data_IF_282374518125
#
_entry.id   IF_282374518125
#
_cell.length_a   1.000
_cell.length_b   1.000
_cell.length_c   1.000
_cell.angle_alpha   90.00
_cell.angle_beta   90.00
_cell.angle_gamma   90.00
#
_symmetry.space_group_name_H-M   'P 1'
#
loop_
_entity.id
_entity.type
_entity.pdbx_description
1 polymer ?
#
# COMPACT_ATOMS: atom_id res chain seq x y z
N UNK A 1 -1.21 -33.31 -6.29
CA UNK A 1 -0.30 -31.54 -6.37
C UNK A 1 -1.40 -30.89 -6.37
N UNK A 2 -0.99 -30.05 -5.50
CA UNK A 2 -1.45 -28.87 -4.97
C UNK A 2 -1.92 -27.87 -6.59
N UNK A 3 -2.84 -27.79 -6.89
CA UNK A 3 -3.16 -26.43 -7.78
C UNK A 3 -2.05 -25.35 -7.79
N UNK A 4 -1.81 -24.13 -8.51
CA UNK A 4 -0.98 -22.41 -7.83
C UNK A 4 -1.99 -22.04 -7.40
N UNK A 5 -3.12 -21.91 -7.39
CA UNK A 5 -4.42 -21.10 -6.82
C UNK A 5 -4.43 -21.84 -5.63
N UNK A 6 -4.48 -23.09 -4.95
CA UNK A 6 -4.74 -23.30 -3.64
C UNK A 6 -3.69 -23.23 -3.17
N UNK A 7 -2.15 -23.04 -3.25
CA UNK A 7 -0.97 -22.77 -2.45
C UNK A 7 -1.01 -21.23 -2.27
N UNK A 8 -1.23 -20.24 -3.21
CA UNK A 8 -1.75 -18.62 -2.90
C UNK A 8 -3.10 -18.08 -1.95
N UNK A 9 -3.97 -19.23 -2.13
CA UNK A 9 -5.15 -19.12 -1.23
C UNK A 9 -4.67 -19.14 -0.09
N UNK A 10 -4.34 -20.68 0.51
CA UNK A 10 -3.50 -20.50 1.68
C UNK A 10 -2.45 -19.62 2.30
N UNK A 11 -1.85 -19.10 1.38
CA UNK A 11 -0.65 -17.70 1.74
C UNK A 11 -2.03 -16.28 2.00
N UNK A 12 -2.92 -16.34 0.98
CA UNK A 12 -3.81 -15.15 1.12
C UNK A 12 -4.83 -15.04 2.39
N UNK A 13 -4.98 -16.40 2.93
CA UNK A 13 -5.86 -16.55 3.81
C UNK A 13 -5.19 -16.39 5.49
N UNK A 14 -4.11 -16.55 5.28
CA UNK A 14 -2.95 -16.04 6.35
C UNK A 14 -2.35 -14.74 6.58
N UNK A 15 -2.73 -13.59 5.68
CA UNK A 15 -2.18 -12.02 5.42
C UNK A 15 -2.32 -11.53 6.54
N UNK A 16 -3.20 -11.61 7.61
CA UNK A 16 -3.32 -10.70 8.73
C UNK A 16 -2.89 -11.61 9.77
N UNK A 17 -2.33 -12.95 9.69
CA UNK A 17 -1.84 -14.15 10.99
C UNK A 17 -0.17 -14.07 10.98
N UNK A 18 0.56 -13.93 9.78
CA UNK A 18 1.70 -13.98 9.91
C UNK A 18 2.31 -12.98 9.98
N UNK A 19 3.74 -12.74 10.50
CA UNK A 19 4.15 -11.29 10.68
C UNK A 19 4.94 -10.48 9.36
N UNK A 20 5.07 -11.48 8.63
CA UNK A 20 5.85 -11.10 7.34
C UNK A 20 4.53 -9.91 6.78
N UNK A 21 3.72 -10.87 6.33
CA UNK A 21 2.62 -10.04 5.26
C UNK A 21 1.70 -9.02 5.92
N UNK A 22 1.87 -8.94 7.42
CA UNK A 22 1.35 -7.73 8.07
C UNK A 22 2.46 -6.87 7.65
N UNK A 23 3.26 -6.86 7.85
CA UNK A 23 4.54 -5.94 7.99
C UNK A 23 4.42 -5.44 6.48
N UNK A 24 4.80 -6.39 5.63
CA UNK A 24 4.84 -5.62 4.00
C UNK A 24 3.39 -4.69 3.75
N UNK A 25 2.71 -5.01 3.81
CA UNK A 25 1.21 -4.23 4.16
C UNK A 25 1.16 -3.29 4.40
N UNK A 26 1.89 -2.65 5.89
CA UNK A 26 1.72 -1.55 6.78
C UNK A 26 3.11 -0.73 6.44
N UNK A 27 4.13 -1.28 5.64
CA UNK A 27 5.25 -0.43 5.26
C UNK A 27 4.61 0.36 4.03
N UNK A 28 3.73 -0.52 2.80
CA UNK A 28 3.12 -0.10 1.80
C UNK A 28 1.86 1.10 1.81
N UNK A 29 1.19 0.93 2.88
CA UNK A 29 0.05 1.66 3.82
C UNK A 29 0.95 3.10 3.99
N UNK A 30 1.98 2.75 4.75
CA UNK A 30 2.77 4.01 5.61
C UNK A 30 3.46 5.00 4.36
N UNK A 31 3.67 3.93 3.19
CA UNK A 31 4.59 5.02 2.13
C UNK A 31 3.84 5.71 1.48
N UNK A 32 2.26 5.18 1.04
CA UNK A 32 1.36 5.76 0.26
C UNK A 32 0.40 6.68 1.28
N UNK A 33 0.43 6.77 2.68
CA UNK A 33 -0.25 7.70 3.41
C UNK A 33 1.12 8.64 3.52
N UNK A 34 2.13 8.44 2.74
CA UNK A 34 2.86 9.55 3.67
C UNK A 34 2.62 11.14 3.28
N UNK A 35 2.23 11.49 2.28
CA UNK A 35 1.80 12.76 1.67
C UNK A 35 0.58 13.44 2.61
N UNK A 36 -0.38 12.23 3.29
CA UNK A 36 -1.71 12.63 3.84
C UNK A 36 -1.07 12.56 5.31
N UNK A 37 -0.23 12.09 5.90
CA UNK A 37 0.60 12.49 7.07
C UNK A 37 1.23 13.61 7.33
N UNK A 38 2.15 13.97 6.28
CA UNK A 38 2.85 15.04 6.61
C UNK A 38 1.37 16.09 6.30
N UNK A 39 0.71 16.37 5.26
CA UNK A 39 -0.58 17.58 5.35
C UNK A 39 -1.20 17.65 6.76
N UNK A 40 -1.57 15.80 7.36
CA UNK A 40 -2.28 16.22 8.64
C UNK A 40 -1.60 16.99 9.60
N UNK A 41 -0.39 16.64 10.06
CA UNK A 41 0.82 17.13 10.76
C UNK A 41 1.04 18.43 10.38
N UNK A 42 1.05 19.20 9.50
CA UNK A 42 1.41 20.63 9.02
C UNK A 42 0.35 21.34 9.93
N UNK A 43 -0.71 20.79 9.29
CA UNK A 43 -2.31 21.48 9.70
C UNK A 43 -2.26 21.71 11.10
N UNK A 44 -2.24 20.31 11.54
CA UNK A 44 -2.04 20.47 12.93
C UNK A 44 -1.17 20.99 13.69
N UNK A 45 -0.18 21.48 13.38
CA UNK A 45 1.04 22.00 14.11
C UNK A 45 1.00 23.80 13.98
N UNK A 46 -0.03 24.01 12.55
CA UNK A 46 -0.47 25.36 12.44
C UNK A 46 -1.51 25.78 12.82
N UNK A 47 -2.64 24.55 13.40
CA UNK A 47 -3.58 25.06 14.43
C UNK A 47 -3.54 25.33 15.22
N UNK A 48 -2.50 24.66 16.37
CA UNK A 48 -1.53 24.69 17.67
C UNK A 48 -1.14 25.86 18.04
N UNK A 49 -0.60 27.10 16.69
CA UNK A 49 0.26 27.52 16.92
C UNK A 49 -0.42 29.31 16.35
N UNK A 50 -1.62 28.76 16.60
CA UNK A 50 -3.13 30.23 15.87
C UNK A 50 -2.37 31.52 16.29
N UNK A 51 -1.34 31.74 17.58
CA UNK A 51 -1.32 33.12 18.24
C UNK A 51 -0.14 33.47 17.31
N UNK A 52 0.34 33.38 16.25
CA UNK A 52 1.67 33.59 15.42
C UNK A 52 0.91 34.82 14.18
N UNK A 53 2.25 35.76 14.32
CA UNK A 53 1.58 36.99 12.93
C UNK A 53 1.44 36.39 11.96
N UNK A 54 0.39 36.65 10.77
CA UNK A 54 0.07 35.87 9.85
C UNK A 54 0.88 35.95 9.01
N UNK A 55 1.81 37.04 8.68
CA UNK A 55 3.18 36.68 7.63
C UNK A 55 3.91 35.58 8.31
N UNK A 56 4.15 35.73 9.59
CA UNK A 56 5.29 34.76 10.00
C UNK A 56 4.75 33.23 9.55
N UNK A 57 3.11 33.09 9.93
CA UNK A 57 2.34 31.89 10.22
C UNK A 57 2.33 31.16 8.82
N UNK A 58 2.28 32.25 7.48
CA UNK A 58 2.31 31.70 6.27
C UNK A 58 3.87 31.16 5.68
N UNK A 59 4.43 31.59 5.80
CA UNK A 59 6.37 31.31 5.34
C UNK A 59 6.11 30.26 6.13
N UNK A 60 6.09 29.84 7.23
CA UNK A 60 6.51 28.38 8.32
C UNK A 60 5.11 27.68 7.86
N UNK A 61 4.21 27.75 7.22
CA UNK A 61 3.87 26.76 6.83
C UNK A 61 4.06 26.12 5.46
N UNK A 62 4.49 27.24 4.39
CA UNK A 62 5.09 27.14 3.71
C UNK A 62 6.48 26.34 3.62
N UNK A 63 7.30 26.30 4.80
CA UNK A 63 8.68 25.72 4.66
C UNK A 63 8.20 24.57 5.31
N UNK A 64 7.02 24.08 6.18
CA UNK A 64 7.09 22.94 6.74
C UNK A 64 6.40 21.83 5.51
N UNK A 65 5.66 22.26 4.25
CA UNK A 65 4.51 21.45 3.64
C UNK A 65 6.13 21.41 2.29
N UNK A 66 6.99 22.27 1.97
CA UNK A 66 7.98 22.43 1.25
C UNK A 66 9.26 20.84 2.20
N UNK A 67 9.45 21.02 3.91
CA UNK A 67 9.95 20.16 3.56
C UNK A 67 9.44 18.54 3.73
N UNK A 68 8.72 18.55 4.28
CA UNK A 68 7.34 17.25 3.82
C UNK A 68 7.58 16.49 2.66
N UNK A 69 7.25 17.64 1.58
CA UNK A 69 7.33 16.87 0.18
C UNK A 69 8.33 16.44 0.11
N UNK A 70 10.16 16.97 0.45
CA UNK A 70 11.11 16.50 0.20
C UNK A 70 11.35 15.24 0.87
N UNK A 71 10.99 15.07 1.89
CA UNK A 71 11.36 13.89 2.68
C UNK A 71 10.16 12.67 2.55
N UNK A 72 8.84 12.92 1.54
CA UNK A 72 8.17 12.41 0.72
C UNK A 72 8.89 11.74 -0.29
N UNK A 73 9.09 12.51 -1.20
CA UNK A 73 9.67 12.84 -2.13
C UNK A 73 11.00 11.26 -2.03
N UNK A 74 12.00 11.69 -1.42
CA UNK A 74 13.43 11.19 -1.24
C UNK A 74 12.92 9.43 -0.45
N UNK A 75 11.89 9.19 0.06
CA UNK A 75 11.42 7.92 0.36
C UNK A 75 10.63 7.57 -0.79
N UNK A 76 9.81 7.65 -1.09
CA UNK A 76 8.74 7.73 -2.56
C UNK A 76 9.99 6.89 -3.74
N UNK A 77 11.30 7.75 -4.15
CA UNK A 77 11.83 7.96 -5.04
C UNK A 77 13.35 6.95 -4.90
N UNK A 78 13.15 6.26 -3.44
CA UNK A 78 13.72 5.33 -3.26
C UNK A 78 13.44 3.72 -4.07
N UNK A 79 12.24 3.35 -4.79
CA UNK A 79 11.56 2.21 -5.58
C UNK A 79 11.08 1.52 -4.11
N UNK A 80 10.74 1.92 -2.40
CA UNK A 80 10.88 1.12 -1.39
C UNK A 80 9.19 0.73 -1.45
N UNK A 81 7.72 1.39 -2.38
CA UNK A 81 6.87 0.75 -2.08
C UNK A 81 7.15 -0.27 -3.00
N UNK A 82 7.68 -0.25 -4.83
CA UNK A 82 7.78 -1.05 -5.02
C UNK A 82 8.68 -2.24 -4.70
N UNK A 83 9.53 -2.18 -4.02
CA UNK A 83 10.37 -3.21 -3.14
C UNK A 83 9.26 -4.25 -2.07
N UNK A 84 8.64 -3.31 -1.41
CA UNK A 84 7.64 -3.93 -0.57
C UNK A 84 6.88 -4.72 -0.88
N UNK A 85 5.87 -3.84 -2.37
CA UNK A 85 4.75 -4.80 -3.10
C UNK A 85 5.46 -5.88 -3.51
N UNK A 86 6.47 -6.05 -4.45
CA UNK A 86 7.10 -7.32 -5.26
C UNK A 86 7.46 -8.01 -4.10
N UNK A 87 7.95 -7.96 -3.07
CA UNK A 87 7.90 -8.95 -1.81
C UNK A 87 6.76 -10.01 -1.37
N UNK A 88 5.97 -8.58 -1.36
CA UNK A 88 4.63 -9.04 -0.64
C UNK A 88 3.60 -10.16 -1.80
N UNK A 89 4.00 -9.63 -2.68
CA UNK A 89 3.34 -10.62 -4.47
C UNK A 89 4.40 -11.93 -4.54
N UNK A 90 5.49 -11.96 -4.15
CA UNK A 90 6.51 -12.72 -4.13
C UNK A 90 5.92 -13.90 -3.12
N UNK A 91 5.87 -13.40 -1.59
CA UNK A 91 4.84 -13.87 -0.75
C UNK A 91 3.60 -15.10 -1.01
N UNK A 92 2.79 -14.27 -1.16
CA UNK A 92 1.52 -14.69 -2.17
C UNK A 92 1.74 -15.68 -3.12
N UNK A 93 3.02 -16.06 -3.66
CA UNK A 93 2.84 -16.61 -5.09
C UNK A 93 2.50 -16.28 -6.44
N UNK A 94 2.18 -14.85 -6.44
CA UNK A 94 2.07 -14.15 -7.18
C UNK A 94 3.23 -13.64 -8.15
N UNK A 95 3.00 -13.21 -9.45
CA UNK A 95 4.60 -12.47 -10.35
C UNK A 95 4.73 -11.45 -9.62
N UNK A 96 5.79 -11.14 -9.66
CA UNK A 96 6.07 -9.73 -9.04
C UNK A 96 5.34 -8.30 -9.76
N UNK A 97 4.99 -8.69 -10.88
CA UNK A 97 4.75 -7.98 -11.58
C UNK A 97 3.03 -8.11 -12.33
N UNK A 98 2.50 -8.74 -11.36
CA UNK A 98 1.06 -9.11 -11.30
C UNK A 98 0.24 -7.77 -11.16
N UNK A 99 0.06 -6.91 -12.17
CA UNK A 99 -0.54 -5.39 -11.76
C UNK A 99 -2.03 -5.89 -11.19
N UNK A 100 -2.86 -6.64 -11.19
CA UNK A 100 -4.34 -6.73 -10.88
C UNK A 100 -4.21 -7.13 -9.03
N UNK A 101 -3.45 -8.18 -8.85
CA UNK A 101 -2.82 -8.60 -7.31
C UNK A 101 -2.36 -6.89 -6.57
N UNK A 102 -1.63 -6.67 -7.57
CA UNK A 102 -0.80 -4.95 -7.15
C UNK A 102 -1.96 -4.18 -6.41
N UNK A 103 -2.74 -3.44 -7.43
CA UNK A 103 -3.87 -2.81 -7.91
C UNK A 103 -4.52 -3.26 -6.06
N UNK A 104 -5.39 -4.22 -6.23
CA UNK A 104 -5.84 -4.83 -5.22
C UNK A 104 -5.34 -4.35 -3.83
N UNK A 105 -4.25 -4.59 -3.38
CA UNK A 105 -3.24 -4.59 -2.24
C UNK A 105 -3.51 -2.55 -1.91
N UNK A 106 -3.41 -2.18 -3.14
CA UNK A 106 -2.85 -0.83 -3.46
C UNK A 106 -4.15 0.07 -2.89
N UNK A 107 -5.48 -0.42 -3.62
CA UNK A 107 -6.93 0.08 -3.01
C UNK A 107 -7.34 -0.39 -1.74
N UNK A 108 -6.92 -1.48 -1.25
CA UNK A 108 -6.74 -1.72 0.37
C UNK A 108 -5.84 -0.59 0.94
N UNK A 109 -4.95 -0.32 0.74
CA UNK A 109 -3.80 0.24 1.57
C UNK A 109 -3.77 1.66 1.45
N UNK A 110 -4.50 2.44 0.00
CA UNK A 110 -5.08 3.89 0.05
C UNK A 110 -6.37 3.99 1.04
N UNK A 111 -7.44 3.10 1.10
CA UNK A 111 -8.01 3.58 1.78
C UNK A 111 -8.08 3.62 3.30
N UNK A 112 -9.25 4.81 3.82
CA UNK A 112 -8.93 5.58 4.91
C UNK A 112 -9.10 4.38 5.78
N UNK A 113 -8.42 4.88 7.54
CA UNK A 113 -8.35 3.77 8.18
C UNK A 113 -10.03 3.14 8.92
N UNK A 114 -10.57 3.90 8.74
CA UNK A 114 -12.14 3.65 9.15
C UNK A 114 -12.83 2.49 8.49
N UNK A 115 -12.52 2.64 7.43
CA UNK A 115 -13.06 1.29 5.87
C UNK A 115 -12.31 0.09 5.53
N UNK A 116 -10.86 -0.14 6.50
CA UNK A 116 -10.25 -1.02 5.95
C UNK A 116 -11.01 -2.63 6.09
N UNK A 117 -10.90 -3.59 5.45
CA UNK A 117 -11.60 -4.58 5.43
C UNK A 117 -10.80 -5.90 5.21
N UNK A 118 -9.95 -6.31 5.70
CA UNK A 118 -8.89 -7.20 5.29
C UNK A 118 -9.56 -8.54 4.69
N UNK A 119 -10.49 -8.60 5.21
CA UNK A 119 -11.53 -9.51 4.84
C UNK A 119 -12.31 -9.68 3.13
N UNK A 120 -12.02 -8.31 2.86
CA UNK A 120 -12.92 -8.03 1.37
C UNK A 120 -10.99 -7.93 0.39
N UNK A 121 -10.03 -7.69 0.88
CA UNK A 121 -8.82 -7.91 0.19
C UNK A 121 -8.74 -9.42 -0.17
N UNK A 122 -8.90 -9.85 1.02
CA UNK A 122 -8.63 -11.10 0.84
C UNK A 122 -9.71 -11.97 -0.46
N UNK A 123 -10.55 -11.52 -0.61
CA UNK A 123 -11.78 -12.16 -1.61
C UNK A 123 -11.22 -11.90 -2.54
N UNK A 124 -10.97 -10.39 -3.01
CA UNK A 124 -10.24 -9.69 -4.32
C UNK A 124 -9.25 -10.79 -4.89
N UNK A 125 -8.13 -11.26 -3.77
CA UNK A 125 -6.90 -11.97 -4.05
C UNK A 125 -7.39 -13.35 -4.53
N UNK A 126 -8.27 -13.78 -3.84
CA UNK A 126 -8.84 -15.24 -4.05
C UNK A 126 -8.99 -15.30 -5.43
N UNK A 127 -10.48 -14.30 -5.69
CA UNK A 127 -10.86 -14.36 -6.76
C UNK A 127 -10.13 -14.56 -8.19
N UNK A 128 -8.96 -13.15 -8.33
CA UNK A 128 -7.61 -12.91 -9.02
C UNK A 128 -7.10 -14.67 -8.74
N UNK A 129 -6.69 -15.40 -7.87
CA UNK A 129 -6.00 -16.70 -7.80
C UNK A 129 -6.57 -17.54 -8.57
N UNK A 130 -7.73 -17.71 -8.46
CA UNK A 130 -8.48 -18.88 -9.34
C UNK A 130 -8.79 -18.11 -10.92
N UNK A 131 -8.77 -16.80 -11.32
CA UNK A 131 -9.18 -16.45 -12.86
C UNK A 131 -7.98 -16.74 -13.10
N UNK A 132 -6.59 -16.15 -13.03
CA UNK A 132 -5.44 -16.08 -13.54
C UNK A 132 -5.03 -17.46 -14.02
N UNK A 133 -5.44 -18.15 -12.99
CA UNK A 133 -4.68 -20.34 -12.87
C UNK A 133 -5.50 -20.38 -14.42
N UNK A 134 -7.00 -20.11 -14.55
CA UNK A 134 -7.88 -20.23 -15.46
C UNK A 134 -7.47 -19.78 -16.90
N UNK A 135 -7.07 -18.39 -16.76
CA UNK A 135 -6.72 -17.76 -18.29
C UNK A 135 -5.24 -18.65 -18.37
N UNK A 136 -4.93 -18.92 -17.87
CA UNK A 136 -3.52 -19.63 -17.93
C UNK A 136 -3.69 -20.96 -18.69
N UNK A 137 -4.75 -21.72 -18.09
CA UNK A 137 -4.77 -22.84 -18.74
C UNK A 137 -5.70 -23.06 -20.01
N UNK A 138 -6.27 -21.70 -19.97
CA UNK A 138 -7.40 -21.57 -21.26
C UNK A 138 -6.05 -20.97 -22.42
N UNK A 139 -5.06 -20.59 -21.87
CA UNK A 139 -3.59 -20.07 -22.89
C UNK A 139 -3.85 -18.35 -23.53
N UNK A 140 -4.82 -18.08 -22.58
CA UNK A 140 -5.34 -16.66 -23.23
C UNK A 140 -4.80 -15.24 -21.78
N UNK A 141 -4.31 -16.08 -21.24
CA UNK A 141 -2.89 -15.00 -20.70
C UNK A 141 -1.51 -15.85 -20.37
N UNK A 142 -0.68 -15.42 -21.07
CA UNK A 142 0.73 -16.23 -20.86
C UNK A 142 1.98 -15.07 -20.65
N UNK A 143 2.44 -15.67 -19.22
CA UNK A 143 3.68 -14.80 -19.34
C UNK A 143 4.54 -14.75 -19.95
#
# INVERSE_FOLDING_TARGET
MNSKSEKQIRKINDLDKEILPVTLIKSIELLWSLDNIIDKNVSDYVHDNKEWEPEKSECCNECLYDLGNIMSNELLNRDSGDFFMKTLLQYLEFEQNDEFAADYITEYCMNDNNSKDITSLKKELVRWAIESEELERNGIYRF
#
